data_IF_288553445649
#
_entry.id   IF_288553445649
#
_cell.length_a   1.000
_cell.length_b   1.000
_cell.length_c   1.000
_cell.angle_alpha   90.00
_cell.angle_beta   90.00
_cell.angle_gamma   90.00
#
_symmetry.space_group_name_H-M   'P 1'
#
loop_
_entity.id
_entity.type
_entity.pdbx_description
1 polymer ?
#
# COMPACT_ATOMS: atom_id res chain seq x y z
N UNK A 1 23.70 23.01 3.39
CA UNK A 1 22.74 22.28 2.70
C UNK A 1 21.65 21.85 3.27
N UNK A 2 21.49 21.42 4.53
CA UNK A 2 20.22 20.62 5.41
C UNK A 2 19.38 21.92 5.32
N UNK A 3 19.50 22.95 5.55
CA UNK A 3 18.62 23.84 5.52
C UNK A 3 18.47 24.62 4.04
N UNK A 4 18.25 24.17 3.33
CA UNK A 4 17.64 24.68 1.75
C UNK A 4 17.01 23.75 1.16
N UNK A 5 17.20 22.46 1.77
CA UNK A 5 16.48 21.00 1.51
C UNK A 5 15.13 21.23 2.09
N UNK A 6 15.51 21.86 3.74
CA UNK A 6 14.08 22.01 4.68
C UNK A 6 13.20 23.12 3.87
N UNK A 7 13.86 24.22 3.48
CA UNK A 7 12.92 25.49 2.88
C UNK A 7 12.13 24.86 1.63
N UNK A 8 12.95 24.06 0.58
CA UNK A 8 12.56 23.50 -0.53
C UNK A 8 11.38 22.52 -0.82
N UNK A 9 11.04 22.00 0.68
CA UNK A 9 10.40 20.67 0.90
C UNK A 9 9.20 21.26 2.32
N UNK A 10 9.15 22.64 2.75
CA UNK A 10 7.73 23.44 3.17
C UNK A 10 7.01 23.51 2.67
N UNK A 11 5.93 23.23 2.70
CA UNK A 11 4.56 23.37 2.23
C UNK A 11 4.05 24.75 3.60
N UNK A 12 4.21 25.99 2.41
CA UNK A 12 4.34 27.09 3.14
C UNK A 12 2.56 27.43 3.21
N UNK A 13 1.85 27.44 2.08
CA UNK A 13 0.53 27.07 1.98
C UNK A 13 -0.01 26.22 1.48
N UNK A 14 -1.62 25.70 1.43
CA UNK A 14 -2.08 24.98 0.64
C UNK A 14 -3.69 24.96 0.00
N UNK A 15 -4.46 25.16 -0.96
CA UNK A 15 -5.59 25.95 -1.37
C UNK A 15 -6.41 24.26 -0.81
N UNK A 16 -7.49 23.88 -0.12
CA UNK A 16 -8.21 23.30 0.32
C UNK A 16 -9.82 23.54 -0.02
N UNK A 17 -10.38 22.99 -1.23
CA UNK A 17 -11.73 23.44 -1.52
C UNK A 17 -11.70 24.95 -1.65
N UNK A 18 -11.02 25.06 -2.26
CA UNK A 18 -11.42 26.42 -3.35
C UNK A 18 -10.93 27.81 -2.01
N UNK A 19 -10.63 27.65 -1.06
CA UNK A 19 -9.61 28.08 0.58
C UNK A 19 -8.32 28.29 0.54
N UNK A 20 -7.57 29.21 0.86
CA UNK A 20 -6.29 29.40 1.18
C UNK A 20 -5.92 29.15 2.71
N UNK A 21 -5.23 28.45 2.67
CA UNK A 21 -4.60 27.73 4.16
C UNK A 21 -3.13 28.20 4.50
N UNK A 22 -2.31 29.50 4.97
CA UNK A 22 -1.23 29.91 4.94
C UNK A 22 -0.52 30.01 6.70
N UNK A 23 -1.35 29.66 7.73
CA UNK A 23 -1.13 29.10 8.81
C UNK A 23 -0.29 27.72 9.03
N UNK A 24 0.87 27.63 9.80
CA UNK A 24 1.24 25.96 9.37
C UNK A 24 0.33 25.49 10.72
N UNK A 25 -0.62 25.38 10.94
CA UNK A 25 -1.45 24.77 12.25
C UNK A 25 -2.32 24.72 11.41
N UNK A 26 -3.26 26.10 10.53
CA UNK A 26 -4.32 25.29 9.33
C UNK A 26 -4.04 24.30 8.07
N UNK A 27 -3.01 24.69 8.16
CA UNK A 27 -2.60 23.75 6.95
C UNK A 27 -2.40 22.40 7.15
N UNK A 28 -1.78 21.79 8.63
CA UNK A 28 -1.67 20.80 8.84
C UNK A 28 -3.19 20.35 9.41
N UNK A 29 -3.74 20.56 9.46
CA UNK A 29 -5.14 20.38 10.50
C UNK A 29 -6.25 20.40 9.03
N UNK A 30 -6.18 21.41 8.14
CA UNK A 30 -6.75 20.97 7.17
C UNK A 30 -6.17 20.07 6.34
N UNK A 31 -5.22 19.74 6.32
CA UNK A 31 -4.99 18.29 5.74
C UNK A 31 -5.58 17.11 5.89
N UNK A 32 -5.16 17.15 7.25
CA UNK A 32 -5.40 16.20 7.87
C UNK A 32 -7.00 15.71 8.30
N UNK A 33 -7.81 16.89 8.10
CA UNK A 33 -9.50 16.55 7.77
C UNK A 33 -9.64 16.49 6.75
N UNK A 34 -8.80 16.62 5.39
CA UNK A 34 -9.71 16.54 4.02
C UNK A 34 -9.13 14.73 3.82
N UNK A 35 -8.01 14.53 4.35
CA UNK A 35 -7.58 13.14 3.88
C UNK A 35 -8.60 11.89 4.93
N UNK A 36 -8.86 12.81 6.11
CA UNK A 36 -9.85 12.39 6.82
C UNK A 36 -11.05 11.82 6.34
N UNK A 37 -11.60 12.58 5.73
CA UNK A 37 -12.71 12.73 5.42
C UNK A 37 -13.18 11.65 3.76
N UNK A 38 -11.81 12.01 3.24
CA UNK A 38 -11.43 11.16 2.56
C UNK A 38 -11.04 9.77 2.23
N UNK A 39 -10.71 9.37 3.09
CA UNK A 39 -10.15 7.93 3.70
C UNK A 39 -11.56 7.49 4.69
N UNK A 40 -12.48 8.41 5.27
CA UNK A 40 -13.51 7.61 6.11
C UNK A 40 -14.69 6.94 4.84
N UNK A 41 -14.88 5.58 5.18
CA UNK A 41 -16.03 5.26 4.68
C UNK A 41 -17.56 5.21 5.17
N UNK A 42 -18.03 6.44 4.18
CA UNK A 42 -19.41 7.02 4.38
C UNK A 42 -20.45 6.01 3.49
N UNK A 43 -19.81 5.02 2.75
CA UNK A 43 -20.50 4.27 2.21
C UNK A 43 -21.38 3.60 3.03
N UNK A 44 -23.23 3.85 3.21
CA UNK A 44 -23.44 2.59 3.26
C UNK A 44 -24.05 1.60 2.64
N UNK A 45 -23.75 1.78 1.28
CA UNK A 45 -23.69 0.45 0.08
C UNK A 45 -22.13 -0.31 0.49
N UNK A 46 -22.63 -1.71 0.74
CA UNK A 46 -21.20 -2.30 0.32
C UNK A 46 -21.49 -3.46 -0.32
N UNK A 47 -20.70 -4.33 -1.11
CA UNK A 47 -20.79 -5.00 -2.25
C UNK A 47 -20.97 -6.36 -1.57
N UNK A 48 -22.28 -7.15 -2.28
CA UNK A 48 -22.18 -8.73 -1.44
C UNK A 48 -21.60 -9.47 -2.80
N UNK A 49 -20.60 -9.79 -1.68
CA UNK A 49 -19.31 -10.83 -2.28
C UNK A 49 -19.86 -12.32 -1.75
N UNK A 50 -21.43 -12.55 -1.33
CA UNK A 50 -21.16 -14.20 -0.91
C UNK A 50 -21.90 -14.93 -2.21
N UNK A 51 -22.11 -13.79 -3.19
CA UNK A 51 -22.54 -14.67 -4.34
C UNK A 51 -21.55 -15.13 -5.42
N UNK A 52 -20.37 -14.84 -4.81
CA UNK A 52 -18.78 -14.83 -6.03
C UNK A 52 -18.46 -16.05 -6.02
N UNK A 53 -18.28 -17.26 -6.54
CA UNK A 53 -17.62 -18.23 -7.10
C UNK A 53 -16.01 -17.92 -7.04
N UNK A 54 -15.73 -17.97 -5.81
CA UNK A 54 -13.94 -18.16 -5.41
C UNK A 54 -13.72 -18.94 -5.46
N UNK A 55 -12.29 -19.23 -6.13
CA UNK A 55 -11.49 -20.65 -6.14
C UNK A 55 -10.56 -20.33 -4.28
N UNK A 56 -11.15 -21.89 -4.05
CA UNK A 56 -10.59 -22.05 -2.50
C UNK A 56 -9.27 -22.61 -2.81
N UNK A 57 -8.14 -22.36 -1.08
CA UNK A 57 -7.06 -23.28 -0.59
C UNK A 57 -7.30 -24.44 -0.22
N UNK A 58 -6.40 -25.35 -0.59
CA UNK A 58 -6.74 -26.18 0.16
C UNK A 58 -6.50 -26.53 1.69
N UNK A 59 -6.71 -27.48 2.76
CA UNK A 59 -6.70 -27.63 3.80
C UNK A 59 -5.43 -27.37 4.45
N UNK A 60 -4.44 -27.70 3.76
CA UNK A 60 -2.52 -27.63 3.98
C UNK A 60 -2.26 -26.19 3.69
N UNK A 61 -2.81 -25.25 2.48
CA UNK A 61 -2.48 -24.28 2.25
C UNK A 61 -2.46 -23.39 3.60
N UNK A 62 -3.82 -23.78 3.94
CA UNK A 62 -4.77 -22.71 4.78
C UNK A 62 -4.08 -22.92 6.19
N UNK A 63 -3.62 -23.95 6.38
CA UNK A 63 -2.86 -24.24 7.55
C UNK A 63 -1.44 -24.03 7.83
N UNK A 64 -0.83 -23.95 6.46
CA UNK A 64 0.55 -23.22 6.50
C UNK A 64 0.55 -21.45 6.52
N UNK A 65 -0.58 -21.01 5.93
CA UNK A 65 -0.82 -19.77 5.80
C UNK A 65 -1.04 -19.09 7.75
N UNK A 66 -1.77 -20.05 8.37
CA UNK A 66 -1.51 -19.88 9.59
C UNK A 66 -1.09 -20.30 10.99
N UNK A 67 0.35 -21.19 10.30
CA UNK A 67 1.70 -20.93 10.83
C UNK A 67 2.04 -20.04 11.76
N UNK A 68 2.49 -20.35 13.71
CA UNK A 68 3.51 -19.23 13.71
C UNK A 68 4.01 -18.56 12.93
N UNK A 69 4.94 -17.57 13.08
CA UNK A 69 5.86 -17.00 12.59
C UNK A 69 7.70 -17.54 12.85
N UNK A 70 8.46 -18.05 12.14
CA UNK A 70 9.42 -18.23 12.98
C UNK A 70 10.64 -17.41 12.67
N UNK A 71 11.62 -17.21 13.51
CA UNK A 71 12.65 -16.71 12.93
C UNK A 71 13.33 -16.10 11.52
N UNK A 72 13.28 -17.72 11.14
CA UNK A 72 13.50 -17.47 9.71
C UNK A 72 13.30 -16.89 8.55
N UNK A 73 12.08 -17.06 8.94
CA UNK A 73 10.82 -16.53 8.12
C UNK A 73 10.74 -14.96 8.10
N UNK A 74 10.82 -14.20 9.08
CA UNK A 74 11.00 -12.84 9.42
C UNK A 74 12.04 -11.85 9.35
N UNK A 75 13.71 -12.77 9.72
CA UNK A 75 14.94 -12.65 9.81
C UNK A 75 15.05 -12.68 7.93
N UNK A 76 14.40 -13.65 7.10
CA UNK A 76 14.52 -13.56 5.69
C UNK A 76 14.20 -12.03 4.82
N UNK A 77 12.75 -11.91 5.49
CA UNK A 77 11.83 -11.46 5.19
C UNK A 77 12.27 -9.45 5.65
N UNK A 78 12.88 -9.68 6.55
CA UNK A 78 14.03 -8.36 7.27
C UNK A 78 15.25 -8.12 6.02
N UNK A 79 16.10 -9.08 5.94
CA UNK A 79 16.93 -8.70 4.82
C UNK A 79 16.84 -8.82 3.18
N UNK A 80 15.46 -8.96 3.17
CA UNK A 80 15.37 -9.07 1.59
C UNK A 80 14.29 -7.50 1.41
N UNK A 81 14.47 -6.45 2.40
CA UNK A 81 13.65 -4.99 2.33
C UNK A 81 14.86 -4.35 2.39
N UNK A 82 14.38 -2.96 1.19
CA UNK A 82 15.49 -2.10 1.17
C UNK A 82 15.60 -1.02 2.18
N UNK A 83 17.56 -1.28 2.75
CA UNK A 83 17.67 -0.34 4.00
C UNK A 83 17.56 1.08 3.69
N UNK A 84 17.70 1.57 2.64
CA UNK A 84 17.70 2.99 2.10
C UNK A 84 16.36 3.46 2.33
N UNK A 85 15.26 3.19 2.46
CA UNK A 85 14.00 3.74 2.60
C UNK A 85 14.24 4.53 3.81
N UNK A 86 12.91 5.25 3.89
CA UNK A 86 12.86 6.56 4.56
C UNK A 86 11.67 5.78 6.12
N UNK A 87 12.77 6.23 6.96
CA UNK A 87 11.73 6.08 8.44
C UNK A 87 10.71 6.65 8.57
N UNK A 88 9.70 6.01 9.87
CA UNK A 88 8.44 6.07 10.00
C UNK A 88 8.75 7.47 11.13
N UNK A 89 7.63 7.46 11.49
CA UNK A 89 7.53 8.12 13.15
C UNK A 89 8.70 7.74 14.45
N UNK A 90 8.65 6.24 13.94
CA UNK A 90 9.88 5.79 15.28
C UNK A 90 11.21 6.18 14.72
N UNK A 91 11.42 6.48 13.71
CA UNK A 91 12.91 7.38 13.30
C UNK A 91 13.91 6.38 13.10
N UNK A 92 13.46 4.89 13.00
CA UNK A 92 14.20 3.82 12.39
C UNK A 92 13.89 3.37 11.37
N UNK A 93 15.31 3.62 10.06
CA UNK A 93 15.71 2.93 8.81
C UNK A 93 15.53 1.34 8.98
N UNK A 94 15.37 0.90 7.59
CA UNK A 94 15.12 -0.60 7.87
C UNK A 94 16.39 -0.89 7.92
N UNK A 95 17.49 -0.02 7.60
CA UNK A 95 19.07 -0.61 7.72
C UNK A 95 19.52 -0.97 9.63
N UNK A 96 18.76 -0.16 10.07
CA UNK A 96 18.79 0.04 11.48
C UNK A 96 18.42 -1.34 11.80
N UNK A 97 17.43 -2.09 11.73
CA UNK A 97 16.63 -3.25 12.04
C UNK A 97 17.98 -4.46 11.68
N UNK A 98 18.01 -4.14 10.30
CA UNK A 98 18.80 -5.40 9.52
C UNK A 98 20.41 -5.60 10.20
N UNK A 99 20.84 -4.09 10.75
CA UNK A 99 22.28 -4.56 11.58
C UNK A 99 22.41 -4.40 12.59
N UNK A 100 20.85 -4.62 13.56
CA UNK A 100 20.71 -4.52 14.84
C UNK A 100 19.83 -5.91 15.30
N UNK A 101 20.25 -6.58 14.21
CA UNK A 101 18.90 -8.24 14.15
C UNK A 101 19.36 -8.45 15.56
N UNK A 102 20.83 -8.83 15.49
CA UNK A 102 21.17 -10.19 16.83
C UNK A 102 20.60 -9.77 18.11
N UNK A 103 20.72 -8.18 18.23
CA UNK A 103 20.67 -7.45 19.07
C UNK A 103 18.72 -7.41 19.86
N UNK A 104 17.70 -7.59 18.56
CA UNK A 104 16.39 -6.90 18.89
C UNK A 104 15.23 -8.20 18.54
N UNK A 105 16.02 -9.59 17.95
CA UNK A 105 15.28 -10.33 17.60
C UNK A 105 14.46 -10.93 18.26
N UNK A 106 14.84 -11.20 19.56
CA UNK A 106 13.30 -11.30 20.56
C UNK A 106 12.22 -10.20 21.01
N UNK A 107 12.69 -9.64 20.62
CA UNK A 107 11.51 -8.61 21.07
C UNK A 107 10.68 -8.05 20.20
N UNK A 108 11.43 -8.33 18.63
CA UNK A 108 10.61 -8.52 17.38
C UNK A 108 9.91 -9.88 17.24
N UNK A 109 10.27 -11.14 17.42
CA UNK A 109 9.48 -12.03 17.77
C UNK A 109 8.47 -12.42 18.88
N UNK A 110 8.81 -11.74 20.16
CA UNK A 110 7.45 -11.87 20.84
C UNK A 110 6.21 -10.66 20.30
N UNK A 111 6.68 -9.85 19.42
CA UNK A 111 5.86 -9.38 18.98
C UNK A 111 4.76 -9.75 17.78
N UNK A 112 5.72 -10.65 16.66
CA UNK A 112 4.99 -11.70 16.27
C UNK A 112 4.18 -12.42 16.45
N UNK A 113 5.01 -13.57 17.64
CA UNK A 113 3.58 -14.07 18.52
C UNK A 113 2.67 -13.58 19.10
N UNK A 114 2.24 -12.16 19.46
CA UNK A 114 1.09 -11.33 20.17
C UNK A 114 0.69 -11.13 18.85
N UNK A 115 0.82 -11.11 17.60
CA UNK A 115 0.40 -10.59 16.55
C UNK A 115 -0.70 -11.96 15.98
N UNK A 116 0.20 -12.81 16.38
CA UNK A 116 -0.17 -14.18 15.69
C UNK A 116 -1.24 -14.67 17.15
N UNK A 117 -1.14 -14.85 18.25
CA UNK A 117 -2.33 -14.99 19.24
C UNK A 117 -3.43 -14.23 19.50
N UNK A 118 -3.05 -12.79 19.02
CA UNK A 118 -3.97 -12.43 19.34
C UNK A 118 -4.89 -11.12 18.20
N UNK A 119 -4.09 -11.83 17.18
CA UNK A 119 -4.99 -11.11 15.76
C UNK A 119 -4.54 -9.20 16.01
N UNK A 120 -4.05 -9.21 17.02
CA UNK A 120 -3.65 -7.42 16.96
C UNK A 120 -2.72 -6.71 16.92
N UNK A 121 -2.35 -5.20 16.53
CA UNK A 121 -0.98 -4.92 16.37
C UNK A 121 -1.41 -3.35 17.39
N UNK A 122 -0.19 -3.05 17.81
CA UNK A 122 0.07 -1.83 18.57
C UNK A 122 -0.28 -0.34 17.94
N UNK A 123 -1.31 0.28 18.13
CA UNK A 123 -1.74 1.55 17.81
C UNK A 123 -0.54 2.30 17.48
N UNK A 124 0.75 2.16 18.18
CA UNK A 124 1.56 2.84 18.18
C UNK A 124 2.44 3.09 17.04
N UNK A 125 2.75 1.00 16.65
CA UNK A 125 3.41 0.86 15.35
C UNK A 125 2.90 1.32 14.39
N UNK A 126 1.27 1.59 14.37
CA UNK A 126 0.49 1.62 13.07
C UNK A 126 0.80 3.53 12.91
N UNK A 127 1.42 3.78 13.46
CA UNK A 127 1.47 5.72 13.07
C UNK A 127 2.27 5.43 11.81
N UNK A 128 1.72 6.74 11.11
CA UNK A 128 2.54 7.50 9.80
C UNK A 128 2.85 8.80 9.79
N UNK A 129 4.15 8.74 9.63
CA UNK A 129 3.71 10.79 8.67
C UNK A 129 3.18 10.40 7.64
N UNK A 130 2.26 11.60 6.91
CA UNK A 130 2.03 11.94 6.01
C UNK A 130 2.46 12.93 5.06
N UNK A 131 3.79 12.41 3.96
CA UNK A 131 4.03 13.53 2.89
C UNK A 131 3.75 14.21 2.27
N UNK A 132 3.64 15.36 1.44
CA UNK A 132 2.85 15.36 0.18
C UNK A 132 3.66 15.74 -0.88
N UNK A 133 3.70 15.22 -1.85
CA UNK A 133 5.03 15.19 -3.25
C UNK A 133 3.98 15.84 -4.29
N UNK A 134 4.45 17.00 -4.24
CA UNK A 134 3.67 17.42 -6.24
C UNK A 134 3.86 16.35 -6.81
N UNK A 135 2.82 16.50 -7.98
CA UNK A 135 2.35 15.66 -8.78
C UNK A 135 3.25 16.92 -10.38
N UNK A 136 3.18 17.77 -9.90
CA UNK A 136 3.57 19.33 -11.21
C UNK A 136 4.14 20.16 -10.13
N UNK A 137 4.87 21.05 -11.34
CA UNK A 137 5.90 22.24 -10.91
C UNK A 137 4.36 23.28 -10.48
N UNK A 138 4.96 24.50 -9.34
CA UNK A 138 3.41 25.06 -9.02
C UNK A 138 2.03 24.23 -8.36
N UNK A 139 2.08 23.31 -7.90
CA UNK A 139 1.48 22.81 -6.89
C UNK A 139 0.78 23.49 -6.19
N UNK A 140 -0.34 23.90 -5.91
CA UNK A 140 -1.31 24.41 -4.89
C UNK A 140 -2.34 23.91 -4.35
N UNK A 141 -2.98 23.42 -5.18
CA UNK A 141 -4.43 22.66 -4.31
C UNK A 141 -3.83 21.62 -4.04
N UNK A 142 -5.15 20.91 -3.05
CA UNK A 142 -4.41 19.22 -2.28
C UNK A 142 -4.28 18.11 -3.49
N UNK A 143 -5.01 18.42 -4.10
CA UNK A 143 -6.01 17.52 -5.44
C UNK A 143 -4.46 17.33 -6.36
N UNK A 144 -3.77 17.94 -5.72
CA UNK A 144 -2.03 18.47 -7.25
C UNK A 144 -0.62 17.48 -6.42
N UNK A 145 -1.09 17.11 -4.96
CA UNK A 145 0.11 16.46 -4.74
C UNK A 145 -0.63 15.05 -4.38
N UNK A 146 0.23 14.26 -4.12
CA UNK A 146 0.60 12.42 -4.01
C UNK A 146 1.03 12.68 -2.61
N UNK A 147 -0.28 12.01 -1.59
CA UNK A 147 -0.07 11.44 -0.06
C UNK A 147 1.02 10.40 -0.30
N UNK A 148 2.17 10.47 0.60
CA UNK A 148 3.26 9.21 0.81
C UNK A 148 3.14 8.96 2.17
N UNK A 149 2.73 8.08 2.56
CA UNK A 149 2.75 7.45 4.15
C UNK A 149 4.31 6.73 4.56
N UNK A 150 4.83 7.03 5.12
CA UNK A 150 6.19 6.81 6.09
C UNK A 150 5.87 5.91 7.12
N UNK A 151 5.91 4.89 7.17
CA UNK A 151 4.80 3.56 8.83
C UNK A 151 6.73 3.33 9.16
N UNK A 152 7.07 3.22 10.40
CA UNK A 152 7.76 2.52 11.12
C UNK A 152 8.53 1.40 10.32
N UNK A 153 9.52 0.73 10.80
CA UNK A 153 10.26 -0.40 9.95
C UNK A 153 9.64 -1.69 10.39
N UNK A 154 8.96 -1.68 11.69
CA UNK A 154 8.31 -3.29 12.28
C UNK A 154 7.27 -3.58 11.64
N UNK A 155 6.21 -2.35 11.00
CA UNK A 155 5.06 -2.64 10.21
C UNK A 155 5.15 -2.80 8.89
N UNK A 156 6.26 -2.29 8.16
CA UNK A 156 6.57 -2.39 7.05
C UNK A 156 7.52 -4.47 7.12
N UNK A 157 7.75 -4.71 8.03
CA UNK A 157 8.29 -5.66 8.43
C UNK A 157 7.09 -7.06 8.60
N UNK A 158 6.23 -6.56 9.44
CA UNK A 158 5.22 -7.75 9.51
C UNK A 158 4.27 -7.98 8.00
N UNK A 159 3.80 -6.76 7.59
CA UNK A 159 3.12 -6.72 6.03
C UNK A 159 4.03 -7.14 4.92
N UNK A 160 5.66 -7.07 5.22
CA UNK A 160 6.49 -7.84 4.39
C UNK A 160 6.07 -9.45 4.73
N UNK A 161 6.56 -9.81 5.77
CA UNK A 161 6.17 -11.33 6.03
C UNK A 161 4.73 -12.24 5.76
N UNK A 162 3.94 -11.12 6.31
CA UNK A 162 2.23 -11.20 5.55
C UNK A 162 2.41 -11.74 3.94
N UNK A 163 2.68 -10.64 2.99
CA UNK A 163 2.74 -10.84 2.06
C UNK A 163 3.84 -11.95 1.31
N UNK A 164 4.88 -12.11 1.84
CA UNK A 164 5.66 -13.54 1.56
C UNK A 164 4.98 -15.63 1.22
N UNK A 165 3.75 -14.60 2.51
CA UNK A 165 3.32 -15.63 2.93
C UNK A 165 1.92 -15.84 1.48
N UNK A 166 1.20 -14.49 1.29
CA UNK A 166 0.30 -14.74 0.58
C UNK A 166 0.18 -14.73 -0.76
N UNK A 167 2.02 -14.35 -1.72
CA UNK A 167 2.40 -14.63 -2.05
C UNK A 167 2.41 -16.38 -3.14
N UNK A 168 2.48 -17.14 -2.00
CA UNK A 168 2.70 -18.15 -2.36
C UNK A 168 1.40 -19.27 -2.89
N UNK A 169 0.09 -18.36 -2.30
CA UNK A 169 -0.63 -19.09 -2.87
C UNK A 169 -2.06 -17.95 -3.27
N UNK A 170 -1.51 -16.74 -3.65
CA UNK A 170 -2.52 -16.08 -4.66
C UNK A 170 -2.64 -16.01 -5.82
N UNK A 171 -1.87 -16.96 -6.42
CA UNK A 171 -2.04 -17.23 -7.69
C UNK A 171 -2.80 -18.00 -7.83
N UNK A 172 -3.74 -18.98 -6.85
CA UNK A 172 -4.41 -20.08 -7.30
C UNK A 172 -5.67 -19.44 -6.90
N UNK A 173 -6.03 -18.46 -5.87
CA UNK A 173 -7.49 -17.88 -5.73
C UNK A 173 -7.80 -16.40 -6.35
N UNK A 174 -7.02 -16.31 -7.08
CA UNK A 174 -7.42 -14.98 -7.98
C UNK A 174 -7.25 -15.30 -9.51
N UNK A 175 -8.22 -14.86 -10.15
CA UNK A 175 -8.67 -15.00 -11.34
C UNK A 175 -7.60 -15.28 -12.08
N UNK A 176 -7.65 -16.25 -13.48
CA UNK A 176 -6.60 -16.06 -14.84
C UNK A 176 -6.65 -14.64 -14.88
N UNK A 177 -7.19 -14.05 -15.10
CA UNK A 177 -7.61 -12.86 -16.01
C UNK A 177 -6.97 -11.38 -15.34
N UNK A 178 -6.79 -11.71 -13.77
CA UNK A 178 -6.08 -10.77 -13.06
C UNK A 178 -4.26 -10.90 -13.45
N UNK A 179 -3.64 -9.94 -14.38
CA UNK A 179 -2.46 -10.21 -14.89
C UNK A 179 -1.43 -8.90 -13.62
N UNK A 180 -2.11 -7.84 -13.01
CA UNK A 180 -0.88 -6.84 -12.25
C UNK A 180 -1.13 -7.63 -10.78
N UNK A 181 0.25 -7.17 -10.19
CA UNK A 181 0.42 -7.97 -8.47
C UNK A 181 1.14 -9.62 -8.27
N UNK A 182 0.49 -10.31 -9.26
CA UNK A 182 0.35 -11.94 -9.31
C UNK A 182 1.53 -12.51 -10.13
N UNK A 183 2.42 -12.77 -9.25
CA UNK A 183 4.07 -13.50 -9.36
C UNK A 183 3.51 -14.47 -10.66
N UNK A 184 4.80 -14.21 -11.65
CA UNK A 184 4.07 -14.75 -12.86
C UNK A 184 3.54 -14.47 -13.71
N UNK A 185 2.91 -13.39 -13.63
CA UNK A 185 2.03 -12.82 -14.90
C UNK A 185 2.17 -11.31 -15.46
N UNK A 186 1.88 -11.04 -16.37
CA UNK A 186 2.81 -9.73 -17.38
C UNK A 186 1.69 -8.90 -17.18
N UNK A 187 1.53 -7.35 -16.50
CA UNK A 187 0.30 -6.38 -16.55
C UNK A 187 0.35 -6.11 -18.20
N UNK A 188 1.62 -6.26 -18.91
CA UNK A 188 1.11 -6.07 -20.40
C UNK A 188 0.64 -7.34 -21.26
N UNK A 189 0.03 -8.62 -20.66
CA UNK A 189 -0.33 -9.40 -21.25
C UNK A 189 -2.07 -9.23 -20.96
N UNK A 190 -2.94 -8.49 -20.25
CA UNK A 190 -3.95 -7.67 -20.74
C UNK A 190 -4.16 -6.99 -21.69
N UNK A 191 -2.94 -5.81 -21.41
CA UNK A 191 -3.03 -4.77 -23.03
C UNK A 191 -2.94 -5.87 -24.44
N UNK A 192 -2.46 -6.47 -24.53
CA UNK A 192 -1.96 -7.04 -25.27
C UNK A 192 -3.34 -8.26 -25.95
N UNK A 193 -3.74 -8.95 -24.83
CA UNK A 193 -5.07 -9.45 -25.27
C UNK A 193 -6.22 -8.35 -25.62
N UNK A 194 -6.71 -7.00 -25.21
CA UNK A 194 -7.39 -6.30 -25.45
C UNK A 194 -7.23 -5.61 -26.74
N UNK A 195 -5.48 -5.18 -27.25
CA UNK A 195 -5.49 -5.41 -28.74
C UNK A 195 -5.62 -6.31 -29.65
N UNK A 196 -5.61 -7.71 -29.42
CA UNK A 196 -5.70 -8.86 -30.31
C UNK A 196 -7.50 -8.67 -30.43
N UNK A 197 -7.78 -8.16 -29.64
CA UNK A 197 -9.27 -8.73 -29.55
C UNK A 197 -10.07 -7.19 -30.53
N UNK A 198 -9.23 -6.16 -30.26
CA UNK A 198 -9.93 -5.05 -30.97
C UNK A 198 -9.44 -5.16 -32.49
N UNK A 199 -8.03 -6.14 -32.75
CA UNK A 199 -7.56 -6.38 -34.17
C UNK A 199 -8.65 -7.15 -35.24
N UNK A 200 -9.04 -7.97 -33.75
CA UNK A 200 -9.93 -9.14 -34.31
C UNK A 200 -11.04 -8.06 -34.80
N UNK A 201 -11.80 -8.07 -33.74
CA UNK A 201 -13.30 -7.47 -34.19
C UNK A 201 -12.86 -6.40 -35.86
N UNK A 202 -12.02 -5.42 -35.82
CA UNK A 202 -11.69 -5.02 -36.80
C UNK A 202 -11.35 -5.21 -38.36
N UNK A 203 -11.04 -6.50 -38.36
CA UNK A 203 -10.97 -7.57 -39.33
C UNK A 203 -11.99 -8.31 -39.89
N UNK A 204 -12.65 -8.46 -38.34
CA UNK A 204 -14.02 -9.24 -39.33
C UNK A 204 -15.65 -8.26 -39.31
N UNK A 205 -14.79 -7.01 -39.77
CA UNK A 205 -15.95 -5.88 -39.22
C UNK A 205 -17.12 -6.05 -38.58
N UNK A 206 -17.19 -6.60 -37.37
CA UNK A 206 -17.88 -6.79 -36.06
C UNK A 206 -17.94 -5.45 -35.19
N UNK A 207 -19.17 -5.31 -34.60
CA UNK A 207 -19.11 -4.15 -34.03
C UNK A 207 -19.20 -4.63 -32.08
N UNK A 208 -18.37 -3.96 -31.66
CA UNK A 208 -17.62 -4.31 -30.25
C UNK A 208 -18.08 -3.27 -29.47
N UNK A 209 -18.22 -2.93 -27.92
CA UNK A 209 -17.84 -2.20 -26.84
C UNK A 209 -17.01 -2.78 -26.06
N UNK A 210 -15.90 -1.79 -25.76
CA UNK A 210 -14.97 -1.81 -24.71
C UNK A 210 -15.28 -0.82 -23.83
N UNK A 211 -15.50 -1.22 -22.68
CA UNK A 211 -15.74 -0.26 -21.78
C UNK A 211 -14.13 -0.31 -20.73
N UNK A 212 -13.55 0.23 -20.27
CA UNK A 212 -12.09 0.76 -19.54
C UNK A 212 -13.04 1.00 -18.26
N UNK A 213 -12.93 0.35 -17.10
CA UNK A 213 -13.33 0.64 -15.81
C UNK A 213 -11.84 1.06 -14.85
N UNK A 214 -12.18 2.43 -14.66
CA UNK A 214 -11.21 3.07 -13.51
C UNK A 214 -11.93 3.56 -12.33
N UNK A 215 -11.22 2.43 -11.21
CA UNK A 215 -11.93 3.20 -10.40
C UNK A 215 -11.03 4.67 -9.64
N UNK A 216 -12.10 5.62 -10.47
CA UNK A 216 -11.56 7.28 -9.63
C UNK A 216 -11.33 6.93 -8.03
N UNK A 217 -10.82 7.22 -7.32
CA UNK A 217 -10.25 7.64 -6.19
C UNK A 217 -10.89 9.55 -7.17
N UNK A 218 -11.80 9.51 -5.82
CA UNK A 218 -12.11 10.57 -5.93
C UNK A 218 -11.38 11.98 -5.02
N UNK A 219 -10.34 12.34 -6.18
CA UNK A 219 -9.52 12.95 -5.47
C UNK A 219 -9.39 14.27 -6.52
N UNK A 220 -10.77 15.05 -6.25
CA UNK A 220 -11.08 15.94 -7.36
C UNK A 220 -10.75 17.31 -6.32
#
# INVERSE_FOLDING_TARGET
>A
MANAHRRNNSLDKIKINGVWLTKEQDVREGIANAYHQMLSENAKWKADIRGLQLDHLSLQETENLELPFSEEEVCSALMEMNGDKAPGPDGFTVAFWQDCWDFVKEEVMEMFKDFHEQSSFLKSLNTTFLVLIPKKGGAEDLGDFRPISLLGGLYKLLAKVLANRLKKVIGKVVSSNQNAFVMGRQILDASLIANEVIDSWRKRKEKGLICKLDSYDNIN
#
